data_IF_995472297694
#
_entry.id   IF_995472297694
#
_cell.length_a   1.000
_cell.length_b   1.000
_cell.length_c   1.000
_cell.angle_alpha   90.00
_cell.angle_beta   90.00
_cell.angle_gamma   90.00
#
_symmetry.space_group_name_H-M   'P 1'
#
loop_
_entity.id
_entity.type
_entity.pdbx_description
1 polymer ?
#
# COMPACT_ATOMS: atom_id res chain seq x y z
N UNK A 1 16.59 11.74 -0.27
CA UNK A 1 15.35 12.01 -0.72
C UNK A 1 14.10 11.37 -0.15
N UNK A 2 13.34 11.36 0.76
CA UNK A 2 12.27 10.59 2.00
C UNK A 2 11.04 9.60 0.84
N UNK A 3 10.74 8.61 1.15
CA UNK A 3 9.43 7.91 0.24
C UNK A 3 8.57 7.86 1.22
N UNK A 4 7.78 8.93 1.12
CA UNK A 4 6.80 9.94 1.83
C UNK A 4 5.34 9.86 0.40
N UNK A 5 4.38 9.54 1.33
CA UNK A 5 3.40 9.58 0.22
C UNK A 5 3.46 10.81 -1.01
N UNK A 6 3.55 11.67 -0.12
CA UNK A 6 3.73 13.26 -1.20
C UNK A 6 4.77 13.34 -2.01
N UNK A 7 6.02 12.60 -1.79
CA UNK A 7 6.88 12.83 -2.79
C UNK A 7 6.68 11.80 -3.78
N UNK A 8 5.98 10.88 -3.37
CA UNK A 8 5.50 9.72 -4.66
C UNK A 8 4.69 10.00 -5.37
N UNK A 9 3.57 10.75 -4.85
CA UNK A 9 2.59 11.40 -5.53
C UNK A 9 3.23 12.42 -6.19
N UNK A 10 4.12 13.15 -6.00
CA UNK A 10 4.77 14.18 -6.92
C UNK A 10 5.36 13.86 -7.73
N UNK A 11 5.83 12.67 -7.74
CA UNK A 11 6.83 11.64 -8.53
C UNK A 11 6.11 11.30 -9.80
N UNK A 12 5.18 10.69 -9.43
CA UNK A 12 4.00 9.82 -10.24
C UNK A 12 3.52 11.15 -10.76
N UNK A 13 2.79 12.30 -10.51
CA UNK A 13 1.92 13.12 -11.43
C UNK A 13 2.80 13.64 -12.35
N UNK A 14 4.57 13.78 -12.32
CA UNK A 14 5.19 13.66 -13.20
C UNK A 14 5.30 13.01 -14.26
N UNK A 15 5.21 11.78 -13.94
CA UNK A 15 5.35 10.86 -14.92
C UNK A 15 3.86 9.82 -15.46
N UNK A 16 2.65 10.10 -14.77
CA UNK A 16 1.62 9.84 -15.17
C UNK A 16 1.44 10.37 -16.59
N UNK A 17 1.78 11.40 -17.32
CA UNK A 17 1.61 12.18 -18.46
C UNK A 17 2.21 11.63 -18.89
N UNK A 18 3.37 10.33 -19.32
CA UNK A 18 4.08 9.99 -20.43
C UNK A 18 3.65 8.36 -19.81
N UNK A 19 2.99 8.06 -18.76
CA UNK A 19 2.58 6.56 -18.44
C UNK A 19 1.18 6.12 -19.35
N UNK A 20 0.50 7.33 -18.97
CA UNK A 20 -1.37 7.36 -20.17
C UNK A 20 -0.71 7.04 -21.54
N UNK A 21 0.27 7.58 -22.05
CA UNK A 21 0.53 7.42 -23.40
C UNK A 21 1.31 5.57 -23.68
N UNK A 22 1.99 5.30 -22.33
CA UNK A 22 2.55 3.76 -22.70
C UNK A 22 2.30 2.56 -22.07
N UNK A 23 1.24 2.62 -21.26
CA UNK A 23 0.82 1.77 -20.48
C UNK A 23 1.27 0.76 -19.96
N UNK A 24 2.60 1.57 -18.86
CA UNK A 24 3.51 0.21 -18.70
C UNK A 24 2.91 0.01 -17.19
N UNK A 25 3.79 -1.31 -16.99
CA UNK A 25 3.62 -1.85 -15.60
C UNK A 25 4.53 -1.55 -14.66
N UNK A 26 3.64 -0.92 -13.44
CA UNK A 26 4.44 -0.59 -12.34
C UNK A 26 5.30 -1.75 -11.53
N UNK A 27 7.04 -1.49 -11.51
CA UNK A 27 7.18 -2.63 -10.82
C UNK A 27 8.30 -1.93 -9.78
N UNK A 28 7.56 -2.08 -8.28
CA UNK A 28 8.40 -1.19 -7.47
C UNK A 28 8.50 -2.01 -5.68
N UNK A 29 9.43 -1.77 -4.71
CA UNK A 29 9.27 -2.52 -3.39
C UNK A 29 7.81 -2.38 -3.21
N UNK A 30 7.24 -3.45 -2.20
CA UNK A 30 6.22 -3.90 -1.58
C UNK A 30 5.72 -2.54 -0.46
N UNK A 31 7.18 -2.09 -0.13
CA UNK A 31 7.41 -0.97 0.37
C UNK A 31 6.42 0.21 -0.05
N UNK A 32 6.75 0.38 -1.15
CA UNK A 32 6.96 1.62 -1.74
C UNK A 32 4.95 1.59 -2.52
N UNK A 33 4.64 -0.12 -3.00
CA UNK A 33 3.27 -0.21 -3.58
C UNK A 33 2.03 -0.37 -2.22
N UNK A 34 2.94 -0.39 -0.96
CA UNK A 34 2.21 -0.23 0.30
C UNK A 34 1.42 1.38 0.71
N UNK A 35 2.58 2.57 0.27
CA UNK A 35 2.60 4.02 0.03
C UNK A 35 1.55 4.12 -0.88
N UNK A 36 1.23 3.73 -2.24
CA UNK A 36 0.99 4.58 -3.08
C UNK A 36 -0.79 3.68 -3.01
N UNK A 37 -0.46 2.50 -2.54
CA UNK A 37 -2.24 1.84 -2.26
C UNK A 37 -2.82 2.91 -0.81
N UNK A 38 -2.16 3.70 -0.19
CA UNK A 38 -2.42 4.63 0.45
C UNK A 38 -2.31 4.11 2.07
N UNK A 39 -1.59 3.40 2.42
CA UNK A 39 -1.72 2.47 3.57
C UNK A 39 -0.39 3.61 4.43
N UNK A 40 -0.90 3.54 5.67
CA UNK A 40 -0.29 4.60 6.80
C UNK A 40 0.79 3.53 6.84
N UNK A 41 2.45 4.44 6.70
CA UNK A 41 3.66 4.09 6.95
C UNK A 41 3.56 3.71 8.93
N UNK A 42 4.82 2.82 8.89
CA UNK A 42 4.87 2.41 10.17
C UNK A 42 4.39 1.26 10.38
N UNK A 43 4.51 0.71 11.88
CA UNK A 43 4.62 -0.57 12.70
C UNK A 43 2.88 -0.61 12.76
N UNK A 44 2.18 -0.37 11.71
CA UNK A 44 0.64 -0.19 11.77
C UNK A 44 0.05 -2.11 11.69
N UNK A 45 -1.12 -1.95 12.14
CA UNK A 45 -1.76 -3.46 12.76
C UNK A 45 -1.85 -4.26 11.20
N UNK A 46 -2.46 -3.65 10.75
CA UNK A 46 -2.61 -4.25 8.85
C UNK A 46 -1.90 -3.40 7.96
N UNK A 47 -0.29 -3.47 7.89
CA UNK A 47 -0.10 -3.06 7.12
C UNK A 47 0.22 -3.66 5.62
N UNK A 48 0.04 -4.62 5.42
CA UNK A 48 -0.04 -5.26 4.29
C UNK A 48 -1.28 -5.58 3.50
N UNK A 49 -1.17 -4.72 1.65
CA UNK A 49 -2.44 -4.80 1.03
C UNK A 49 -3.05 -5.85 0.32
N UNK A 50 -2.38 -7.27 0.33
CA UNK A 50 -2.66 -8.31 -0.49
C UNK A 50 -3.65 -8.46 0.59
N UNK A 51 -3.52 -9.03 2.11
CA UNK A 51 -4.00 -9.81 3.10
C UNK A 51 -4.38 -8.89 4.42
N UNK A 52 -5.16 -9.30 4.93
CA UNK A 52 -5.63 -8.49 6.48
C UNK A 52 -4.71 -9.33 7.48
N UNK A 53 -3.20 -8.93 7.40
CA UNK A 53 -2.74 -10.00 8.43
C UNK A 53 -2.47 -8.62 9.43
N UNK A 54 -2.53 -9.26 10.75
CA UNK A 54 -2.66 -8.66 11.60
C UNK A 54 -1.11 -8.99 12.40
N UNK A 55 -0.44 -7.59 12.06
CA UNK A 55 0.93 -7.69 12.91
C UNK A 55 1.17 -8.06 14.81
N UNK A 56 0.23 -7.77 14.61
CA UNK A 56 -0.26 -7.40 16.69
C UNK A 56 -0.12 -8.68 17.01
N UNK A 57 -0.60 -9.32 16.49
CA UNK A 57 -1.15 -10.79 17.11
C UNK A 57 -0.10 -11.77 16.93
N UNK A 58 0.97 -11.58 17.81
CA UNK A 58 1.63 -12.74 18.06
C UNK A 58 1.47 -14.06 18.32
N UNK A 59 0.06 -14.45 19.19
CA UNK A 59 -0.42 -15.87 18.79
C UNK A 59 -0.81 -16.56 17.90
N UNK A 60 -1.85 -15.70 17.03
CA UNK A 60 -1.81 -16.22 15.67
C UNK A 60 -0.60 -16.05 14.74
N UNK A 61 0.36 -15.34 15.15
CA UNK A 61 1.31 -15.38 14.12
C UNK A 61 2.11 -16.69 13.53
N UNK A 62 2.51 -17.55 14.07
CA UNK A 62 2.92 -18.88 13.81
C UNK A 62 2.18 -19.66 13.40
N UNK A 63 0.44 -19.96 14.19
CA UNK A 63 -0.40 -20.89 13.90
C UNK A 63 -1.11 -19.80 12.33
N UNK A 64 -1.48 -19.48 12.13
CA UNK A 64 -2.09 -18.79 10.50
C UNK A 64 -1.65 -18.49 10.35
N UNK A 65 -1.61 -19.55 9.16
CA UNK A 65 -0.77 -19.75 7.52
C UNK A 65 -1.31 -18.91 6.62
N UNK A 66 -2.98 -18.95 6.52
CA UNK A 66 -3.79 -18.57 5.56
C UNK A 66 -4.47 -17.13 6.46
N UNK A 67 -4.12 -16.17 5.70
CA UNK A 67 -4.90 -14.77 6.30
C UNK A 67 -5.96 -14.07 5.27
N UNK A 68 -7.10 -13.53 5.47
CA UNK A 68 -8.32 -13.00 4.81
C UNK A 68 -7.44 -12.31 3.61
N UNK A 69 -8.14 -12.40 2.58
CA UNK A 69 -7.51 -11.57 1.09
C UNK A 69 -8.17 -9.94 1.57
N UNK A 70 -7.40 -9.21 1.44
CA UNK A 70 -7.52 -7.62 1.46
C UNK A 70 -8.93 -7.34 -0.30
N UNK A 71 -10.21 -7.58 -0.14
CA UNK A 71 -10.59 -7.20 -0.88
C UNK A 71 -10.76 -5.46 -1.37
N UNK A 72 -10.96 -4.98 -0.14
CA UNK A 72 -10.85 -3.45 -0.50
C UNK A 72 -10.34 -2.22 0.16
N UNK A 73 -9.78 -1.41 -0.43
CA UNK A 73 -8.91 -0.54 0.44
C UNK A 73 -9.29 0.44 0.51
N UNK A 74 -10.51 0.82 1.61
CA UNK A 74 -11.15 1.79 1.63
C UNK A 74 -10.70 3.12 2.73
N UNK A 75 -10.11 4.14 2.72
CA UNK A 75 -9.74 5.21 3.45
C UNK A 75 -9.89 5.14 4.75
N UNK A 76 -9.90 5.24 5.87
CA UNK A 76 -10.23 4.98 6.92
C UNK A 76 -10.57 3.98 7.60
N UNK A 77 -10.09 3.14 6.80
CA UNK A 77 -10.19 1.47 7.06
C UNK A 77 -9.26 0.74 7.77
N UNK A 78 -8.96 0.38 8.54
CA UNK A 78 -7.81 -0.78 8.37
C UNK A 78 -6.14 -0.02 8.01
N UNK A 79 -6.40 1.06 8.39
CA UNK A 79 -4.69 1.69 8.28
C UNK A 79 -4.68 2.08 6.83
N UNK A 80 -5.52 2.15 5.96
CA UNK A 80 -5.61 3.18 4.60
C UNK A 80 -6.09 4.49 5.36
N UNK A 81 -5.02 5.51 5.27
CA UNK A 81 -4.90 6.83 5.87
C UNK A 81 -5.44 7.78 4.22
N UNK A 82 -4.61 7.34 3.27
CA UNK A 82 -4.33 7.76 2.16
C UNK A 82 -5.49 7.63 0.85
N UNK A 83 -5.74 8.05 -0.27
CA UNK A 83 -6.24 8.36 -1.29
C UNK A 83 -5.13 7.48 -2.04
N UNK A 84 -5.82 5.86 -3.11
CA UNK A 84 -5.09 5.72 -3.73
C UNK A 84 -4.31 6.13 -4.74
N UNK A 85 -2.91 6.57 -4.99
CA UNK A 85 -2.15 6.93 -5.70
C UNK A 85 -2.44 6.95 -7.97
N UNK A 86 -2.50 5.33 -7.63
CA UNK A 86 -2.75 4.39 -8.78
C UNK A 86 -3.74 3.35 -8.63
N UNK A 87 -4.25 3.30 -9.83
CA UNK A 87 -5.73 2.27 -10.19
C UNK A 87 -5.29 0.82 -10.08
#
# INVERSE_FOLDING_TARGET
MKETYETLKHMLSSIEFEYSKHSWHICADLKVIAVLVGLQAGYTKFFFFLCQWDSRDIKKHYMQKVWSKRQFLIQGVKNEENEKLVA
#
